data_IF_429071736608
#
_entry.id   IF_429071736608
#
_cell.length_a   1.000
_cell.length_b   1.000
_cell.length_c   1.000
_cell.angle_alpha   90.00
_cell.angle_beta   90.00
_cell.angle_gamma   90.00
#
_symmetry.space_group_name_H-M   'P 1'
#
loop_
_entity.id
_entity.type
_entity.pdbx_description
1 polymer ?
#
# COMPACT_ATOMS: atom_id res chain seq x y z
N UNK A 1 -16.80 -2.62 -5.56
CA UNK A 1 -15.26 -2.42 -5.97
C UNK A 1 -14.80 -3.55 -5.32
N UNK A 2 -14.09 -4.78 -6.34
CA UNK A 2 -13.38 -5.84 -5.65
C UNK A 2 -12.29 -5.53 -4.89
N UNK A 3 -12.15 -6.74 -4.04
CA UNK A 3 -11.02 -6.38 -3.16
C UNK A 3 -9.61 -6.73 -4.47
N UNK A 4 -8.94 -6.61 -3.65
CA UNK A 4 -7.26 -6.85 -4.26
C UNK A 4 -6.32 -7.52 -3.38
N UNK A 5 -5.74 -8.59 -3.58
CA UNK A 5 -4.57 -8.86 -2.79
C UNK A 5 -3.11 -8.13 -3.02
N UNK A 6 -2.89 -8.28 -1.08
CA UNK A 6 -2.01 -7.36 -0.89
C UNK A 6 -0.31 -7.28 -1.61
N UNK A 7 -0.48 -8.97 -2.06
CA UNK A 7 0.26 -8.95 -2.59
C UNK A 7 0.84 -8.35 -4.53
N UNK A 8 -0.59 -8.19 -5.16
CA UNK A 8 -0.47 -7.72 -6.20
C UNK A 8 -0.26 -6.54 -6.13
N UNK A 9 -1.07 -5.63 -5.33
CA UNK A 9 -1.00 -4.01 -5.35
C UNK A 9 0.69 -3.69 -4.90
N UNK A 10 1.16 -4.89 -4.53
CA UNK A 10 2.61 -4.35 -4.37
C UNK A 10 3.42 -4.77 -5.64
N UNK A 11 2.81 -5.33 -6.19
CA UNK A 11 3.78 -5.90 -7.66
C UNK A 11 3.48 -4.36 -8.52
N UNK A 12 2.22 -3.36 -8.63
CA UNK A 12 1.94 -2.49 -9.40
C UNK A 12 3.11 -1.40 -9.11
N UNK A 13 3.17 -0.85 -10.19
CA UNK A 13 3.66 0.81 -9.90
C UNK A 13 2.91 2.23 -9.62
N UNK A 14 3.47 2.82 -8.81
CA UNK A 14 3.22 4.01 -8.80
C UNK A 14 2.99 5.13 -9.57
N UNK A 15 1.65 5.26 -10.63
CA UNK A 15 1.85 5.94 -11.58
C UNK A 15 1.46 7.73 -11.41
N UNK A 16 1.83 9.08 -12.12
CA UNK A 16 1.12 9.81 -12.13
C UNK A 16 1.27 10.69 -13.73
N UNK A 17 0.01 10.59 -14.52
CA UNK A 17 0.01 10.85 -16.05
C UNK A 17 0.82 10.09 -16.63
N UNK A 18 0.43 8.43 -15.98
CA UNK A 18 1.11 7.81 -16.85
C UNK A 18 2.21 7.78 -16.83
N UNK A 19 3.75 8.46 -15.89
CA UNK A 19 4.51 8.65 -15.60
C UNK A 19 5.30 7.70 -14.17
N UNK A 20 6.03 6.59 -14.45
CA UNK A 20 6.14 5.53 -12.76
C UNK A 20 7.13 6.54 -12.09
N UNK A 21 6.97 6.84 -11.17
CA UNK A 21 7.41 7.88 -10.02
C UNK A 21 8.05 6.93 -8.95
N UNK A 22 7.41 5.76 -8.42
CA UNK A 22 8.11 4.63 -7.85
C UNK A 22 7.11 3.64 -7.53
N UNK A 23 7.58 2.65 -6.46
CA UNK A 23 6.81 1.35 -6.90
C UNK A 23 6.20 0.97 -5.10
N UNK A 24 5.33 0.66 -4.83
CA UNK A 24 5.02 0.05 -3.31
C UNK A 24 5.79 -1.15 -2.56
N UNK A 25 6.82 -0.98 -1.41
CA UNK A 25 7.49 -2.08 -0.71
C UNK A 25 6.57 -2.61 0.26
N UNK A 26 5.88 -1.92 0.80
CA UNK A 26 4.63 -2.29 2.14
C UNK A 26 3.40 -1.72 2.30
N UNK A 27 2.51 -2.08 2.73
CA UNK A 27 1.72 -1.16 3.30
C UNK A 27 1.51 -1.83 4.88
N UNK A 28 1.35 -0.11 5.43
CA UNK A 28 1.36 0.30 6.59
C UNK A 28 -0.03 0.07 7.07
N UNK A 29 -0.67 -0.88 8.22
CA UNK A 29 -1.88 -0.99 8.85
C UNK A 29 -2.30 -0.28 10.14
N UNK A 30 -3.32 0.00 10.37
CA UNK A 30 -3.75 0.66 12.13
C UNK A 30 -3.87 -0.81 12.42
N UNK A 31 -3.09 -1.18 13.17
CA UNK A 31 -3.09 -2.40 14.50
C UNK A 31 -4.37 -2.42 15.13
N UNK A 32 -5.04 -1.24 15.53
CA UNK A 32 -6.57 -1.21 16.18
C UNK A 32 -7.61 -1.67 14.99
N UNK A 33 -7.31 -1.30 13.80
CA UNK A 33 -8.84 -0.50 12.89
C UNK A 33 -8.53 -2.06 11.67
N UNK A 34 -7.90 -2.51 11.93
CA UNK A 34 -7.45 -3.30 11.02
C UNK A 34 -7.20 -2.90 9.47
N UNK A 35 -7.14 -1.52 9.16
CA UNK A 35 -6.88 -1.17 8.01
C UNK A 35 -6.01 -0.57 7.40
N UNK A 36 -5.53 -0.97 5.79
CA UNK A 36 -4.23 0.41 5.24
C UNK A 36 -4.88 1.68 5.97
N UNK A 37 -3.47 2.13 5.82
CA UNK A 37 -3.37 3.32 6.08
C UNK A 37 -2.40 4.02 5.06
N UNK A 38 -1.90 3.19 4.32
CA UNK A 38 -1.00 3.70 2.70
C UNK A 38 -0.30 2.87 3.09
N UNK A 39 0.80 3.49 1.74
CA UNK A 39 1.83 2.56 1.44
C UNK A 39 3.24 3.42 1.91
N UNK A 40 3.80 2.61 1.82
CA UNK A 40 5.78 2.62 1.76
C UNK A 40 6.41 2.38 0.29
N UNK A 41 6.06 3.53 -0.43
CA UNK A 41 7.11 3.75 -1.68
C UNK A 41 8.34 4.17 -1.93
N UNK A 42 8.68 3.37 -2.50
CA UNK A 42 10.19 3.32 -2.94
C UNK A 42 10.10 4.26 -4.25
N UNK A 43 10.89 5.22 -3.93
CA UNK A 43 10.68 6.21 -5.24
C UNK A 43 12.24 6.15 -6.15
N UNK A 44 11.96 6.85 -7.42
CA UNK A 44 13.21 6.74 -8.19
C UNK A 44 14.36 6.98 -7.89
N UNK A 45 14.77 8.10 -6.65
CA UNK A 45 15.57 8.51 -6.31
C UNK A 45 16.03 7.85 -4.79
N UNK A 46 15.86 6.54 -5.41
CA UNK A 46 16.03 5.54 -3.83
C UNK A 46 15.54 6.18 -2.78
N UNK A 47 14.63 6.96 -2.10
CA UNK A 47 13.83 7.73 -1.70
C UNK A 47 12.62 6.88 -0.59
N UNK A 48 12.17 6.58 0.55
CA UNK A 48 10.33 6.11 0.41
C UNK A 48 10.01 7.09 0.98
N UNK A 49 8.70 6.84 0.65
CA UNK A 49 8.09 7.83 0.60
C UNK A 49 6.50 7.37 1.45
N UNK A 50 5.61 8.09 2.21
CA UNK A 50 4.49 7.60 2.16
C UNK A 50 2.92 8.02 1.34
N UNK A 51 2.48 6.96 0.97
CA UNK A 51 1.22 7.89 -0.23
C UNK A 51 0.35 7.15 0.85
N UNK A 52 -0.20 7.85 1.44
CA UNK A 52 -1.64 7.53 1.78
C UNK A 52 -2.98 7.32 0.70
N UNK A 53 -3.24 5.83 1.67
CA UNK A 53 -4.65 5.54 0.61
C UNK A 53 -5.37 6.31 -0.07
N UNK A 54 -6.02 7.01 1.28
CA UNK A 54 -7.06 7.92 0.41
C UNK A 54 -6.17 8.95 -0.97
N UNK A 55 -5.30 9.05 -1.15
CA UNK A 55 -4.82 9.26 -2.43
C UNK A 55 -4.27 8.56 -3.52
N UNK A 56 -4.32 7.28 -3.61
CA UNK A 56 -4.09 6.55 -4.36
C UNK A 56 -5.64 5.58 -5.17
N UNK A 57 -5.51 5.30 -6.41
CA UNK A 57 -6.54 5.08 -6.96
C UNK A 57 -5.75 3.76 -8.01
N UNK A 58 -6.46 2.63 -7.42
CA UNK A 58 -6.17 1.36 -8.26
C UNK A 58 -6.69 0.88 -9.59
N UNK A 59 -6.08 1.40 -10.32
CA UNK A 59 -6.72 1.34 -12.04
C UNK A 59 -5.64 0.15 -12.70
N UNK A 60 -6.61 -0.44 -13.50
CA UNK A 60 -5.60 -1.07 -14.69
C UNK A 60 -4.50 -1.51 -14.54
N UNK A 61 -4.19 -2.23 -13.40
CA UNK A 61 -2.43 -2.20 -13.34
C UNK A 61 -1.45 -1.38 -12.87
N UNK A 62 -1.98 -0.19 -12.27
CA UNK A 62 -1.17 0.87 -11.63
C UNK A 62 -2.10 1.25 -10.72
N UNK A 63 -1.34 1.62 -9.93
CA UNK A 63 -1.45 2.78 -8.62
C UNK A 63 -1.24 4.17 -9.09
N UNK A 64 -2.72 4.68 -9.28
CA UNK A 64 -2.50 6.10 -10.15
C UNK A 64 -2.54 6.95 -8.67
N UNK A 65 -1.92 8.32 -9.54
CA UNK A 65 -1.68 9.62 -8.15
C UNK A 65 -1.89 10.41 -8.89
N UNK A 66 -2.86 11.55 -8.38
CA UNK A 66 -2.94 13.07 -9.13
C UNK A 66 -1.75 13.68 -9.31
N UNK A 67 -0.57 13.37 -8.64
CA UNK A 67 0.85 13.98 -8.49
C UNK A 67 1.13 13.56 -7.39
N UNK A 68 2.87 13.58 -8.20
CA UNK A 68 3.86 13.33 -7.08
C UNK A 68 3.97 14.41 -5.84
N UNK A 69 3.29 15.16 -5.41
CA UNK A 69 3.51 16.06 -4.00
C UNK A 69 2.35 15.11 -3.42
N UNK A 70 1.73 14.36 -3.44
CA UNK A 70 0.51 13.63 -2.63
C UNK A 70 1.35 12.67 -1.76
N UNK A 71 2.85 11.64 -2.74
CA UNK A 71 3.88 10.88 -1.64
C UNK A 71 4.21 11.96 -0.84
N UNK A 72 3.70 11.27 0.56
CA UNK A 72 4.71 12.79 2.03
C UNK A 72 6.01 12.44 1.79
N UNK A 73 6.97 13.02 2.29
CA UNK A 73 8.75 13.07 2.74
C UNK A 73 8.65 11.98 3.94
N UNK A 74 9.78 11.65 3.80
CA UNK A 74 10.07 10.79 4.80
C UNK A 74 10.37 10.76 6.28
N UNK A 75 10.06 11.69 6.63
CA UNK A 75 9.66 12.12 7.97
C UNK A 75 8.55 11.84 8.80
N UNK A 76 7.62 12.19 7.12
CA UNK A 76 6.20 11.35 7.70
C UNK A 76 5.34 10.07 7.35
N UNK A 77 6.71 9.20 6.80
CA UNK A 77 6.58 8.02 6.90
C UNK A 77 7.09 7.31 7.94
N UNK A 78 7.85 7.84 8.60
CA UNK A 78 8.30 7.36 9.85
C UNK A 78 7.62 7.98 10.88
N UNK A 79 6.68 8.80 10.95
CA UNK A 79 5.36 8.72 11.50
C UNK A 79 4.91 8.12 11.64
N UNK A 80 4.39 7.67 10.24
CA UNK A 80 3.43 6.28 10.22
C UNK A 80 3.87 4.89 11.09
N UNK A 81 5.16 4.76 10.49
CA UNK A 81 5.70 3.70 10.68
C UNK A 81 5.52 3.49 12.81
N UNK A 82 6.15 4.46 13.13
CA UNK A 82 6.01 4.73 14.73
C UNK A 82 4.71 3.94 15.07
N UNK A 83 3.76 4.42 14.25
CA UNK A 83 2.10 3.72 14.75
C UNK A 83 1.21 2.89 13.89
N UNK A 84 1.95 2.66 13.24
CA UNK A 84 1.01 1.53 12.17
C UNK A 84 1.89 0.40 11.78
N UNK A 85 1.16 -0.79 11.42
CA UNK A 85 2.25 -2.03 12.24
C UNK A 85 2.86 -2.26 10.11
N UNK A 86 3.88 -2.97 9.88
CA UNK A 86 4.07 -2.95 8.64
C UNK A 86 3.24 -4.63 8.18
N UNK A 87 2.59 -4.24 7.24
CA UNK A 87 1.84 -6.15 6.78
C UNK A 87 2.98 -7.09 6.11
N UNK A 88 4.21 -6.71 5.71
CA UNK A 88 4.99 -7.80 5.78
C UNK A 88 5.13 -8.54 7.02
N UNK A 89 5.37 -7.95 7.99
CA UNK A 89 5.94 -8.45 9.18
C UNK A 89 4.61 -9.01 9.99
N UNK A 90 3.25 -8.63 9.19
CA UNK A 90 2.04 -9.36 10.21
C UNK A 90 1.39 -10.66 9.26
N UNK A 91 1.90 -10.80 8.08
CA UNK A 91 1.66 -11.80 7.17
C UNK A 91 2.78 -12.65 6.84
N UNK A 92 3.05 -13.69 6.60
CA UNK A 92 3.90 -14.82 5.60
C UNK A 92 3.65 -14.17 4.59
N UNK A 93 2.87 -14.65 4.38
CA UNK A 93 2.22 -14.52 2.55
C UNK A 93 1.18 -13.09 1.97
N UNK A 94 1.85 -12.49 1.28
CA UNK A 94 0.68 -11.17 1.40
C UNK A 94 -0.50 -11.51 0.14
N UNK A 95 -0.25 -13.01 -0.78
CA UNK A 95 -1.27 -12.95 -1.28
C UNK A 95 -2.38 -13.49 -0.53
N UNK A 96 -2.38 -14.22 0.72
CA UNK A 96 -3.55 -14.56 1.48
C UNK A 96 -4.52 -13.15 1.77
N UNK A 97 -4.03 -11.98 1.94
CA UNK A 97 -4.72 -11.34 2.19
C UNK A 97 -5.50 -10.31 1.27
N UNK A 98 -6.33 -9.75 0.88
CA UNK A 98 -7.60 -8.95 0.77
C UNK A 98 -7.23 -7.67 1.07
N UNK A 99 -7.45 -6.77 0.31
CA UNK A 99 -7.66 -5.07 0.73
C UNK A 99 -8.57 -4.69 0.03
N UNK A 100 -9.96 -4.29 0.20
CA UNK A 100 -11.11 -3.60 0.43
C UNK A 100 -10.78 -2.33 -0.25
N UNK A 101 -11.33 -1.37 -1.20
CA UNK A 101 -11.42 -0.23 -1.61
C UNK A 101 -11.07 0.88 -0.37
N UNK A 102 -11.94 0.63 1.10
CA UNK A 102 -12.08 1.50 2.14
C UNK A 102 -10.95 1.22 2.69
N UNK A 103 -9.77 0.15 2.26
CA UNK A 103 -8.57 -0.22 3.25
C UNK A 103 -8.83 -1.28 4.04
N UNK A 104 -10.18 -1.91 4.80
CA UNK A 104 -10.30 -2.86 5.19
C UNK A 104 -9.55 -4.33 4.50
N UNK A 105 -8.76 -4.87 5.47
CA UNK A 105 -8.17 -6.54 5.02
C UNK A 105 -8.52 -7.15 5.81
N UNK A 106 -9.04 -8.50 4.54
CA UNK A 106 -9.54 -9.88 4.57
C UNK A 106 -8.27 -10.35 4.59
N UNK A 107 -8.28 -11.38 5.59
CA UNK A 107 -7.29 -12.63 5.11
C UNK A 107 -8.01 -13.86 4.39
N UNK A 108 -7.83 -14.44 3.75
CA UNK A 108 -8.48 -15.12 2.48
C UNK A 108 -7.39 -16.93 2.88
N UNK A 109 -8.10 -17.39 3.68
CA UNK A 109 -7.94 -18.62 4.18
C UNK A 109 -7.96 -19.66 3.29
N UNK A 110 -6.45 -20.11 2.25
CA UNK A 110 -6.46 -21.20 1.50
C UNK A 110 -6.79 -22.57 2.10
N UNK A 111 -6.64 -22.69 3.80
CA UNK A 111 -6.78 -23.93 4.19
C UNK A 111 -7.85 -24.62 4.12
N UNK A 112 -8.05 -25.32 3.21
CA UNK A 112 -9.21 -26.06 2.87
C UNK A 112 -10.02 -26.71 4.08
N UNK A 113 -9.11 -27.19 5.08
CA UNK A 113 -9.61 -28.05 6.16
C UNK A 113 -11.04 -28.06 6.44
#
# INVERSE_FOLDING_TARGET
MNSVSAGDLLRLPVKTSGIEIGRPVDLLVDPVGNRVLGFDVLCRDESHRFLPLTAAVVDGGQIAVASALVLLAEDQLDFYRARARSLRELVRDLDDVSVAADGTLEIVSHDAA
#
